data_IF_987762978840
#
_entry.id   IF_987762978840
#
_cell.length_a   1.000
_cell.length_b   1.000
_cell.length_c   1.000
_cell.angle_alpha   90.00
_cell.angle_beta   90.00
_cell.angle_gamma   90.00
#
_symmetry.space_group_name_H-M   'P 1'
#
loop_
_entity.id
_entity.type
_entity.pdbx_description
1 polymer ?
#
# COMPACT_ATOMS: atom_id res chain seq x y z
N UNK A 1 5.17 -12.22 -22.96
CA UNK A 1 6.35 -12.19 -22.96
C UNK A 1 7.10 -11.06 -21.56
N UNK A 2 6.64 -11.05 -20.66
CA UNK A 2 6.65 -10.46 -19.70
C UNK A 2 7.38 -10.66 -18.07
N UNK A 3 8.02 -11.74 -18.23
CA UNK A 3 7.96 -12.55 -17.22
C UNK A 3 9.60 -12.02 -16.46
N UNK A 4 10.59 -11.74 -17.55
CA UNK A 4 11.86 -11.80 -17.02
C UNK A 4 12.43 -10.30 -16.23
N UNK A 5 11.45 -9.25 -16.46
CA UNK A 5 12.34 -8.10 -16.15
C UNK A 5 11.83 -8.07 -14.39
N UNK A 6 11.55 -8.92 -13.89
CA UNK A 6 11.23 -8.31 -11.82
C UNK A 6 11.95 -9.64 -11.02
N UNK A 7 12.29 -10.53 -12.26
CA UNK A 7 13.45 -11.56 -11.33
C UNK A 7 14.55 -11.29 -10.26
N UNK A 8 15.01 -10.13 -10.32
CA UNK A 8 15.99 -9.74 -9.78
C UNK A 8 15.48 -8.48 -8.07
N UNK A 9 14.54 -8.29 -8.63
CA UNK A 9 13.59 -7.13 -7.59
C UNK A 9 13.60 -8.06 -5.72
N UNK A 10 14.08 -7.78 -4.67
CA UNK A 10 13.54 -8.14 -3.49
C UNK A 10 11.61 -8.76 -3.72
N UNK A 11 11.44 -9.51 -3.07
CA UNK A 11 9.48 -10.01 -2.94
C UNK A 11 9.06 -8.93 -3.10
N UNK A 12 8.71 -7.99 -1.82
CA UNK A 12 8.22 -7.23 -1.31
C UNK A 12 8.51 -6.13 -2.72
N UNK A 13 9.04 -5.74 -3.18
CA UNK A 13 9.39 -5.08 -4.13
C UNK A 13 8.36 -5.12 -5.30
N UNK A 14 8.28 -6.46 -5.80
CA UNK A 14 7.21 -7.23 -6.95
C UNK A 14 5.90 -7.14 -6.89
N UNK A 15 5.77 -7.06 -5.04
CA UNK A 15 4.25 -7.53 -4.89
C UNK A 15 3.83 -5.63 -4.73
N UNK A 16 3.97 -4.85 -4.39
CA UNK A 16 4.23 -3.37 -4.97
C UNK A 16 3.88 -2.83 -6.75
N UNK A 17 4.74 -3.27 -7.10
CA UNK A 17 4.63 -3.23 -8.72
C UNK A 17 3.44 -4.30 -9.53
N UNK A 18 2.67 -5.09 -8.61
CA UNK A 18 1.43 -5.47 -9.20
C UNK A 18 0.48 -4.99 -8.91
N UNK A 19 -0.01 -4.70 -7.43
CA UNK A 19 -0.58 -3.38 -7.01
C UNK A 19 -1.05 -1.66 -8.10
N UNK A 20 0.05 -1.65 -7.95
CA UNK A 20 0.78 0.03 -8.57
C UNK A 20 -0.06 -0.60 -10.34
N UNK A 21 0.55 -1.46 -10.78
CA UNK A 21 0.45 -1.78 -12.15
C UNK A 21 -1.37 -2.02 -12.77
N UNK A 22 -1.91 -2.65 -11.58
CA UNK A 22 -3.62 -2.60 -11.34
C UNK A 22 -4.09 -1.26 -11.40
N UNK A 23 -3.94 -0.56 -10.10
CA UNK A 23 -4.12 0.66 -9.86
C UNK A 23 -3.87 1.44 -11.13
N UNK A 24 -3.02 1.22 -11.95
CA UNK A 24 -2.55 2.53 -12.89
C UNK A 24 -3.63 2.47 -14.20
N UNK A 25 -3.82 0.98 -14.44
CA UNK A 25 -4.46 0.06 -15.60
C UNK A 25 -5.76 0.64 -15.37
N UNK A 26 -6.64 0.19 -14.25
CA UNK A 26 -8.12 0.56 -13.84
C UNK A 26 -8.39 2.04 -13.66
N UNK A 27 -7.59 2.61 -12.54
CA UNK A 27 -7.98 4.05 -12.19
C UNK A 27 -6.91 5.06 -12.07
N UNK A 28 -6.76 5.39 -13.51
CA UNK A 28 -5.38 6.19 -14.00
C UNK A 28 -5.85 7.37 -13.38
N UNK A 29 -6.88 8.18 -13.18
CA UNK A 29 -7.10 9.39 -12.66
C UNK A 29 -7.05 9.40 -11.03
N UNK A 30 -6.48 7.76 -10.19
CA UNK A 30 -6.12 8.09 -8.74
C UNK A 30 -4.80 7.37 -8.23
N UNK A 31 -4.04 7.02 -9.71
CA UNK A 31 -2.99 6.47 -9.13
C UNK A 31 -1.78 7.88 -8.58
N UNK A 32 -1.95 8.52 -8.82
CA UNK A 32 -1.26 10.06 -8.47
C UNK A 32 -1.23 9.56 -6.51
N UNK A 33 -2.89 9.49 -6.36
CA UNK A 33 -2.99 10.06 -5.12
C UNK A 33 -2.64 8.48 -4.17
N UNK A 34 -2.54 7.28 -5.02
CA UNK A 34 -2.37 6.06 -4.30
C UNK A 34 -0.95 5.74 -4.28
N UNK A 35 -0.31 6.34 -5.12
CA UNK A 35 1.37 6.80 -5.12
C UNK A 35 1.72 8.07 -3.66
N UNK A 36 1.09 9.09 -4.07
CA UNK A 36 1.13 9.73 -2.59
C UNK A 36 1.00 8.96 -1.32
N UNK A 37 -0.09 8.07 -1.19
CA UNK A 37 -0.32 7.46 -0.19
C UNK A 37 1.28 6.51 0.45
N UNK A 38 1.91 5.72 -0.54
CA UNK A 38 2.61 5.10 -0.86
C UNK A 38 4.44 5.46 -0.16
N UNK A 39 4.49 6.74 -1.01
CA UNK A 39 5.52 8.39 -0.57
C UNK A 39 5.43 8.14 1.20
N UNK A 40 3.96 8.31 1.36
CA UNK A 40 4.22 8.53 3.11
C UNK A 40 4.55 7.55 3.88
N UNK A 41 3.81 6.59 3.66
CA UNK A 41 4.37 4.92 4.35
C UNK A 41 5.81 5.20 4.14
N UNK A 42 6.52 4.97 2.81
CA UNK A 42 8.01 4.91 2.88
C UNK A 42 8.56 6.36 3.82
N UNK A 43 7.92 7.49 3.77
CA UNK A 43 8.66 8.67 4.73
C UNK A 43 8.14 8.09 6.10
N UNK A 44 7.65 7.46 6.59
CA UNK A 44 7.39 7.19 7.76
C UNK A 44 8.46 5.84 8.36
N UNK A 45 8.33 4.83 7.43
CA UNK A 45 9.55 4.23 7.50
C UNK A 45 8.43 2.64 7.91
N UNK A 46 7.62 3.05 7.23
CA UNK A 46 6.47 1.56 6.89
C UNK A 46 6.65 1.32 5.92
N UNK A 47 7.29 -0.14 5.74
CA UNK A 47 7.35 -1.13 4.49
C UNK A 47 5.67 -1.96 4.82
N UNK A 48 4.38 -1.81 3.78
CA UNK A 48 3.52 -2.75 4.06
C UNK A 48 3.44 -4.47 4.27
N UNK A 49 4.45 -4.92 3.79
CA UNK A 49 5.43 -6.07 3.87
C UNK A 49 3.81 -7.03 2.80
N UNK A 50 2.56 -7.10 2.25
CA UNK A 50 1.48 -7.59 1.79
C UNK A 50 0.98 -6.38 0.69
N UNK A 51 1.70 -5.70 0.62
CA UNK A 51 0.64 -4.66 -0.56
C UNK A 51 0.08 -5.28 -2.24
N UNK A 52 -1.44 -5.78 -2.20
CA UNK A 52 -1.50 -6.38 -3.20
C UNK A 52 -2.64 -6.15 -3.18
N UNK A 53 -3.54 -5.97 -4.68
CA UNK A 53 -4.81 -5.54 -5.12
C UNK A 53 -5.88 -5.60 -4.06
N UNK A 54 -5.61 -6.95 -3.17
CA UNK A 54 -6.83 -7.36 -2.62
C UNK A 54 -6.22 -6.16 -1.30
N UNK A 55 -5.43 -5.79 -0.60
CA UNK A 55 -4.86 -4.84 -0.13
C UNK A 55 -5.32 -3.38 -0.17
N UNK A 56 -6.29 -3.19 -1.15
CA UNK A 56 -6.76 -1.81 -1.55
C UNK A 56 -8.23 -1.82 -1.53
N UNK A 57 -8.86 -1.07 -0.65
CA UNK A 57 -9.91 -1.05 -0.33
C UNK A 57 -10.68 0.42 -1.11
N UNK A 58 -11.75 0.42 -2.07
CA UNK A 58 -12.15 1.68 -2.75
C UNK A 58 -13.89 1.86 -2.32
N UNK A 59 -13.92 3.24 -1.48
CA UNK A 59 -15.23 3.63 -0.96
C UNK A 59 -15.87 4.41 -1.93
N UNK A 60 -16.69 3.19 -2.92
CA UNK A 60 -17.76 3.34 -3.11
C UNK A 60 -18.50 2.53 -3.64
N UNK A 61 -19.55 2.90 -2.71
CA UNK A 61 -21.16 2.19 -3.20
C UNK A 61 -21.63 1.41 -4.02
N UNK A 62 -20.95 2.22 -5.72
CA UNK A 62 -21.31 1.93 -6.54
C UNK A 62 -20.44 1.01 -7.94
N UNK A 63 -19.50 0.37 -6.70
CA UNK A 63 -17.95 0.36 -7.38
C UNK A 63 -18.51 -1.03 -8.50
N UNK A 64 -19.37 -1.75 -8.40
CA UNK A 64 -19.64 -2.95 -9.45
C UNK A 64 -20.41 -2.15 -10.83
N UNK A 65 -21.04 -0.94 -10.31
CA UNK A 65 -22.04 -0.31 -11.63
C UNK A 65 -20.75 0.48 -12.13
N UNK A 66 -19.56 0.41 -11.58
CA UNK A 66 -18.58 1.39 -12.26
C UNK A 66 -18.20 0.59 -12.88
N UNK A 67 -17.40 -0.49 -12.70
CA UNK A 67 -16.92 -1.76 -13.27
C UNK A 67 -17.63 -1.85 -14.89
N UNK A 68 -18.78 -2.57 -14.53
CA UNK A 68 -19.45 -2.57 -15.81
C UNK A 68 -19.68 -1.40 -16.57
N UNK A 69 -19.78 -0.12 -16.30
CA UNK A 69 -20.08 1.57 -17.06
C UNK A 69 -18.36 1.91 -17.13
N UNK A 70 -17.63 1.61 -17.41
CA UNK A 70 -15.97 2.33 -17.09
C UNK A 70 -15.95 3.88 -17.38
N UNK A 71 -16.69 3.96 -17.98
CA UNK A 71 -17.27 6.01 -18.51
C UNK A 71 -17.55 6.68 -17.04
N UNK A 72 -18.19 6.01 -16.33
CA UNK A 72 -18.62 5.99 -14.75
C UNK A 72 -16.87 6.42 -13.75
N UNK A 73 -16.05 5.72 -14.26
CA UNK A 73 -14.89 6.11 -13.41
C UNK A 73 -14.33 7.43 -13.34
N UNK A 74 -14.56 8.55 -14.50
CA UNK A 74 -14.04 9.98 -14.96
C UNK A 74 -14.93 10.68 -14.28
N UNK A 75 -16.26 10.47 -13.68
CA UNK A 75 -16.88 11.44 -13.37
C UNK A 75 -17.60 10.97 -11.93
N UNK A 76 -17.58 9.96 -11.30
CA UNK A 76 -17.13 9.25 -9.94
C UNK A 76 -16.52 9.67 -9.20
N UNK A 77 -16.69 10.31 -7.65
CA UNK A 77 -15.40 10.56 -6.89
C UNK A 77 -15.44 9.07 -6.00
N UNK A 78 -14.16 8.65 -5.63
CA UNK A 78 -14.09 7.24 -5.09
C UNK A 78 -12.40 7.93 -4.39
N UNK A 79 -11.96 7.24 -3.67
CA UNK A 79 -10.78 7.08 -2.71
C UNK A 79 -10.20 5.88 -2.98
N UNK A 80 -9.22 5.52 -2.67
CA UNK A 80 -8.66 3.88 -2.67
C UNK A 80 -7.99 4.39 -1.03
N UNK A 81 -7.77 3.15 -0.34
CA UNK A 81 -7.29 3.33 0.60
C UNK A 81 -6.60 1.55 0.80
N UNK A 82 -5.13 1.99 1.51
CA UNK A 82 -4.26 0.62 1.66
C UNK A 82 -4.91 0.32 3.00
N UNK A 83 -4.88 -0.94 3.03
CA UNK A 83 -5.47 -1.76 4.37
C UNK A 83 -4.80 -2.96 4.90
N UNK A 84 -4.81 -3.74 5.91
CA UNK A 84 -4.76 -4.82 6.32
C UNK A 84 -2.59 -4.60 6.61
N UNK A 85 -2.67 -4.00 7.71
CA UNK A 85 -1.00 -3.91 7.58
C UNK A 85 -0.56 -5.08 8.47
N UNK A 86 -1.29 -6.33 8.77
CA UNK A 86 -1.03 -7.54 9.86
C UNK A 86 0.70 -8.18 9.22
N UNK A 87 0.62 -7.68 8.23
CA UNK A 87 2.47 -8.04 7.74
C UNK A 87 3.44 -6.79 7.55
N UNK A 88 3.46 -5.62 8.67
CA UNK A 88 3.80 -4.38 7.92
C UNK A 88 5.21 -4.51 8.81
N UNK A 89 6.05 -4.40 8.11
CA UNK A 89 7.37 -4.17 8.51
C UNK A 89 8.07 -2.59 9.09
N UNK A 90 8.56 -2.08 10.29
CA UNK A 90 9.15 -0.91 10.71
C UNK A 90 10.81 -0.97 10.52
N UNK A 91 11.13 0.18 9.64
CA UNK A 91 12.74 0.00 9.84
C UNK A 91 13.21 0.16 11.41
N UNK A 92 13.92 -0.46 11.95
CA UNK A 92 14.63 -0.06 13.24
C UNK A 92 15.11 1.51 13.32
N UNK A 93 15.96 1.97 12.25
CA UNK A 93 16.17 3.49 12.81
C UNK A 93 15.46 4.49 12.75
N UNK A 94 14.40 4.31 12.23
CA UNK A 94 12.65 4.74 11.88
C UNK A 94 11.98 4.86 13.44
N UNK A 95 11.74 3.55 13.90
CA UNK A 95 11.70 2.88 15.19
C UNK A 95 12.43 4.27 16.23
N UNK A 96 13.52 3.85 16.10
CA UNK A 96 14.65 4.96 16.91
C UNK A 96 14.59 6.35 16.53
N UNK A 97 13.87 6.64 15.66
CA UNK A 97 13.91 8.43 15.45
C UNK A 97 12.67 8.65 15.65
N UNK A 98 11.48 8.08 15.46
CA UNK A 98 10.10 8.40 15.60
C UNK A 98 9.54 7.99 16.88
N UNK A 99 9.81 6.64 17.38
CA UNK A 99 8.83 5.87 18.07
C UNK A 99 9.71 5.19 19.23
N UNK A 100 10.76 6.01 19.43
CA UNK A 100 12.10 5.12 20.94
C UNK A 100 11.40 4.50 22.13
N UNK A 101 10.23 5.12 22.34
CA UNK A 101 9.76 4.37 23.42
C UNK A 101 9.56 2.81 23.32
N UNK A 102 9.51 2.37 22.13
CA UNK A 102 8.98 1.30 21.84
C UNK A 102 10.10 -0.04 21.47
N UNK A 103 11.99 0.93 21.41
CA UNK A 103 12.62 0.58 21.84
C UNK A 103 13.35 0.26 23.58
N UNK A 104 12.26 0.38 24.53
CA UNK A 104 13.29 0.61 25.74
C UNK A 104 12.90 -1.20 26.59
N UNK A 105 13.19 -1.46 27.22
CA UNK A 105 13.31 -2.72 27.44
C UNK A 105 11.79 -2.88 28.18
N UNK A 106 10.77 -3.87 28.04
CA UNK A 106 9.52 -3.90 28.73
C UNK A 106 10.01 -4.04 30.48
N UNK A 107 10.20 -2.96 30.59
CA UNK A 107 10.66 -3.12 32.31
C UNK A 107 9.43 -4.13 33.28
N UNK A 108 8.73 -4.70 32.37
CA UNK A 108 7.39 -6.00 32.69
C UNK A 108 8.41 -7.12 33.10
N UNK A 109 9.89 -7.74 32.70
CA UNK A 109 10.77 -8.78 33.45
C UNK A 109 11.24 -8.44 34.65
N UNK A 110 9.70 -7.78 35.42
CA UNK A 110 10.44 -7.69 37.29
C UNK A 110 9.14 -8.49 37.73
N UNK A 111 8.77 -9.52 37.72
CA UNK A 111 8.67 -10.78 39.30
C UNK A 111 7.89 -11.57 39.07
#
# INVERSE_FOLDING_TARGET
MQKKVFDHLPKPARVSLMAESIIQRIFPERYEKFRDALAYLEKQGIEHGDLHSGNCLIDNENIFEMIINPERLKTESFNIYIIDFGMTDITPDKIEKNYPELLLPNDNEYT
#
